data_IF_503211768228
#
_entry.id   IF_503211768228
#
_cell.length_a   1.000
_cell.length_b   1.000
_cell.length_c   1.000
_cell.angle_alpha   90.00
_cell.angle_beta   90.00
_cell.angle_gamma   90.00
#
_symmetry.space_group_name_H-M   'P 1'
#
loop_
_entity.id
_entity.type
_entity.pdbx_description
1 polymer ?
#
# COMPACT_ATOMS: atom_id res chain seq x y z
N UNK A 1 -0.40 -9.51 15.07
CA UNK A 1 -0.42 -8.17 14.76
C UNK A 1 -1.23 -7.91 13.32
N UNK A 2 -1.27 -6.37 12.89
CA UNK A 2 -2.54 -6.10 12.31
C UNK A 2 -1.86 -4.90 11.21
N UNK A 3 -1.36 -5.15 10.12
CA UNK A 3 -0.85 -4.45 9.22
C UNK A 3 -2.50 -3.87 8.00
N UNK A 4 -1.57 -2.42 7.50
CA UNK A 4 -2.29 -1.79 6.42
C UNK A 4 -2.01 -1.64 5.47
N UNK A 5 -2.71 -2.54 4.27
CA UNK A 5 -2.59 -2.79 3.02
C UNK A 5 -2.00 -1.61 2.23
N UNK A 6 -0.74 -0.99 1.62
CA UNK A 6 -0.53 -0.19 0.64
C UNK A 6 -0.23 -0.53 -0.65
N UNK A 7 -1.58 0.00 -1.57
CA UNK A 7 -1.78 -1.07 -2.81
C UNK A 7 -1.52 0.14 -4.05
N UNK A 8 -0.52 0.24 -4.98
CA UNK A 8 -0.63 1.11 -5.91
C UNK A 8 -1.79 0.67 -7.04
N UNK A 9 -2.96 1.81 -6.63
CA UNK A 9 -4.24 1.88 -7.76
C UNK A 9 -4.00 2.80 -8.70
N UNK A 10 -3.25 4.38 -9.05
CA UNK A 10 -3.27 4.93 -10.18
C UNK A 10 -2.45 4.19 -11.24
N UNK A 11 -3.53 4.10 -12.16
CA UNK A 11 -3.02 3.63 -13.59
C UNK A 11 -3.29 2.06 -13.42
N UNK A 12 -3.72 1.42 -13.18
CA UNK A 12 -4.56 0.21 -12.90
C UNK A 12 -6.07 0.05 -13.06
N UNK A 13 -6.11 -1.17 -13.61
CA UNK A 13 -7.44 -1.50 -13.84
C UNK A 13 -7.93 -2.20 -12.35
N UNK A 14 -9.12 -1.83 -12.10
CA UNK A 14 -10.06 -2.54 -11.01
C UNK A 14 -9.48 -3.83 -10.78
N UNK A 15 -9.62 -4.45 -11.36
CA UNK A 15 -9.67 -6.06 -11.12
C UNK A 15 -8.45 -6.36 -11.15
N UNK A 16 -7.50 -5.69 -11.57
CA UNK A 16 -5.61 -6.09 -11.55
C UNK A 16 -5.82 -6.23 -9.64
N UNK A 17 -6.05 -4.62 -9.43
CA UNK A 17 -6.05 -4.48 -7.99
C UNK A 17 -6.48 -5.26 -7.14
N UNK A 18 -8.18 -5.53 -7.30
CA UNK A 18 -8.57 -6.91 -6.47
C UNK A 18 -7.84 -8.17 -6.42
N UNK A 19 -7.47 -8.43 -7.47
CA UNK A 19 -6.69 -9.99 -8.15
C UNK A 19 -5.46 -9.35 -7.01
N UNK A 20 -4.41 -8.61 -6.91
CA UNK A 20 -3.57 -8.67 -6.33
C UNK A 20 -3.87 -8.29 -4.12
N UNK A 21 -4.86 -7.56 -4.10
CA UNK A 21 -5.00 -8.16 -3.02
C UNK A 21 -5.78 -9.36 -2.08
N UNK A 22 -6.81 -9.86 -3.29
CA UNK A 22 -6.98 -10.77 -3.11
C UNK A 22 -5.56 -12.02 -2.56
N UNK A 23 -4.64 -12.13 -3.22
CA UNK A 23 -3.75 -13.05 -3.07
C UNK A 23 -2.65 -12.51 -2.42
N UNK A 24 -2.70 -11.55 -1.63
CA UNK A 24 -1.70 -11.01 -0.59
C UNK A 24 -2.76 -11.31 0.39
N UNK A 25 -4.21 -11.23 0.96
CA UNK A 25 -5.23 -11.23 1.77
C UNK A 25 -4.44 -13.23 2.20
N UNK A 26 -4.66 -13.98 0.82
CA UNK A 26 -4.87 -15.35 1.09
C UNK A 26 -3.40 -15.88 1.62
N UNK A 27 -2.40 -14.74 1.36
CA UNK A 27 -0.94 -15.33 2.42
C UNK A 27 -0.95 -14.57 3.42
N UNK A 28 -1.48 -13.54 3.93
CA UNK A 28 -1.77 -13.10 4.95
C UNK A 28 -1.99 -13.96 6.43
N UNK A 29 -3.99 -14.43 5.70
CA UNK A 29 -4.50 -15.61 6.29
C UNK A 29 -4.01 -16.82 6.96
N UNK A 30 -2.80 -16.89 6.15
CA UNK A 30 -1.93 -18.49 6.32
C UNK A 30 -1.35 -18.04 7.37
N UNK A 31 -0.59 -17.01 7.69
CA UNK A 31 0.00 -16.38 8.64
C UNK A 31 -0.30 -15.70 10.24
N UNK A 32 -1.66 -16.15 9.96
CA UNK A 32 -2.40 -15.49 11.25
C UNK A 32 -2.88 -13.90 11.31
N UNK A 33 -2.07 -13.00 9.91
CA UNK A 33 -2.00 -11.82 9.97
C UNK A 33 -2.97 -11.00 9.72
N UNK A 34 -3.75 -10.13 10.83
CA UNK A 34 -4.84 -9.08 10.66
C UNK A 34 -4.20 -7.84 9.68
N UNK A 35 -5.75 -7.54 8.89
CA UNK A 35 -5.39 -6.41 8.07
C UNK A 35 -6.49 -5.50 7.55
N UNK A 36 -5.74 -4.10 7.39
CA UNK A 36 -6.81 -2.91 7.34
C UNK A 36 -6.71 -2.59 5.76
N UNK A 37 -7.49 -2.98 5.10
CA UNK A 37 -7.94 -2.54 3.41
C UNK A 37 -8.20 -1.16 2.93
N UNK A 38 -7.81 -0.36 2.66
CA UNK A 38 -8.45 1.15 2.24
C UNK A 38 -8.88 0.90 0.90
N UNK A 39 -8.79 -0.17 -0.09
CA UNK A 39 -9.66 -0.10 -1.07
C UNK A 39 -10.70 -0.26 -1.44
N UNK A 40 -12.00 1.19 -1.57
CA UNK A 40 -13.04 0.71 -1.75
C UNK A 40 -13.37 0.93 -3.36
N UNK A 41 -14.26 -0.15 -3.68
CA UNK A 41 -14.64 -0.36 -5.32
C UNK A 41 -15.16 0.55 -5.59
N UNK A 42 -16.36 1.52 -4.84
CA UNK A 42 -17.20 2.20 -5.08
C UNK A 42 -16.08 3.80 -5.23
N UNK A 43 -15.46 3.99 -4.41
CA UNK A 43 -14.26 5.06 -5.12
C UNK A 43 -13.28 4.95 -5.62
N UNK A 44 -13.01 3.70 -6.07
CA UNK A 44 -12.04 3.22 -7.08
C UNK A 44 -12.80 3.79 -8.35
N UNK A 45 -14.18 2.89 -8.50
CA UNK A 45 -15.03 3.41 -9.98
C UNK A 45 -15.61 4.58 -10.15
N UNK A 46 -15.55 5.85 -9.32
CA UNK A 46 -15.49 7.27 -9.28
C UNK A 46 -14.30 7.67 -9.39
N UNK A 47 -13.13 7.11 -9.24
CA UNK A 47 -12.40 7.60 -9.95
C UNK A 47 -11.81 7.41 -11.14
N UNK A 48 -12.59 6.40 -12.07
CA UNK A 48 -11.87 5.41 -13.07
C UNK A 48 -12.19 6.08 -14.28
N UNK A 49 -10.68 6.49 -15.32
CA UNK A 49 -11.64 6.54 -17.05
C UNK A 49 -11.31 5.72 -17.28
N UNK A 50 -12.00 5.35 -18.14
CA UNK A 50 -11.81 4.10 -19.20
C UNK A 50 -11.59 2.41 -18.30
N UNK A 51 -12.01 2.38 -17.02
CA UNK A 51 -11.52 1.20 -16.48
C UNK A 51 -10.32 1.26 -15.52
N UNK A 52 -9.16 2.33 -15.91
CA UNK A 52 -8.36 2.85 -15.13
C UNK A 52 -8.72 3.71 -13.99
N UNK A 53 -7.95 3.54 -13.30
CA UNK A 53 -8.09 4.57 -11.39
C UNK A 53 -7.28 5.43 -11.64
N UNK A 54 -7.59 6.66 -11.19
CA UNK A 54 -7.06 8.06 -11.38
C UNK A 54 -7.20 8.49 -9.89
N UNK A 55 -6.21 8.98 -9.46
CA UNK A 55 -5.90 9.49 -7.80
C UNK A 55 -6.39 10.86 -8.23
N UNK A 56 -7.77 11.00 -8.21
CA UNK A 56 -8.36 12.40 -8.31
C UNK A 56 -7.89 13.96 -7.22
N UNK A 57 -7.94 13.20 -5.69
CA UNK A 57 -7.70 13.75 -4.86
C UNK A 57 -6.95 12.90 -4.13
N UNK A 58 -5.20 12.86 -4.28
CA UNK A 58 -4.04 12.03 -3.64
C UNK A 58 -4.19 12.28 -2.36
N UNK A 59 -4.01 14.06 -1.87
CA UNK A 59 -3.67 14.31 -0.48
C UNK A 59 -4.94 13.84 0.47
N UNK A 60 -5.98 14.20 -0.05
CA UNK A 60 -7.26 13.91 1.09
C UNK A 60 -7.80 12.53 1.20
N UNK A 61 -7.09 11.55 -0.12
CA UNK A 61 -6.85 9.92 0.37
C UNK A 61 -5.34 10.14 1.08
N UNK A 62 -4.21 10.28 1.34
CA UNK A 62 -3.47 10.29 2.19
C UNK A 62 -3.77 10.99 3.57
N UNK A 63 -4.49 11.92 3.78
CA UNK A 63 -4.88 12.14 5.60
C UNK A 63 -5.38 11.40 5.83
N UNK A 64 -6.36 10.36 5.21
CA UNK A 64 -7.27 9.42 5.55
C UNK A 64 -6.99 7.84 5.49
N UNK A 65 -5.49 7.32 4.52
CA UNK A 65 -4.69 6.30 5.25
C UNK A 65 -4.25 6.71 6.36
N UNK A 66 -3.15 8.31 6.55
CA UNK A 66 -2.10 8.53 7.81
C UNK A 66 -3.29 7.57 8.84
N UNK A 67 -4.50 8.43 9.03
CA UNK A 67 -5.54 7.46 9.90
C UNK A 67 -5.32 6.25 10.63
N UNK A 68 -5.65 5.69 9.37
CA UNK A 68 -5.55 3.93 9.77
C UNK A 68 -3.93 3.50 10.15
N UNK A 69 -3.38 3.83 9.02
CA UNK A 69 -1.91 4.04 9.29
C UNK A 69 -1.58 3.44 11.25
N UNK A 70 -2.55 4.85 11.76
CA UNK A 70 -2.28 5.19 13.39
C UNK A 70 -2.82 3.53 13.91
N UNK A 71 -3.54 3.23 13.18
CA UNK A 71 -4.37 2.16 14.16
C UNK A 71 -3.88 0.76 13.77
N UNK A 72 -2.93 0.71 12.76
CA UNK A 72 -2.13 -0.68 12.24
C UNK A 72 -0.80 -0.76 13.43
N UNK A 73 -0.04 -1.99 13.77
CA UNK A 73 1.49 -2.11 13.76
C UNK A 73 1.97 -2.06 12.93
N UNK A 74 2.29 -2.09 11.82
CA UNK A 74 2.69 -1.74 10.16
C UNK A 74 2.36 -1.49 8.88
N UNK A 75 2.37 -1.41 8.03
CA UNK A 75 2.46 -0.98 6.78
C UNK A 75 2.98 -2.09 5.87
N UNK A 76 2.13 -2.58 4.88
CA UNK A 76 2.19 -3.77 3.77
C UNK A 76 1.96 -3.45 2.87
N UNK A 77 3.23 -3.21 1.82
CA UNK A 77 2.81 -2.58 0.62
C UNK A 77 2.94 -3.85 -0.39
N UNK A 78 1.72 -3.68 -1.45
CA UNK A 78 1.65 -4.73 -2.45
C UNK A 78 2.13 -4.42 -3.99
N UNK A 79 3.42 -5.12 -3.93
CA UNK A 79 3.75 -5.25 -5.57
C UNK A 79 5.53 -5.04 -5.32
N UNK A 80 6.61 -4.90 -6.19
CA UNK A 80 7.77 -4.82 -6.48
C UNK A 80 8.28 -3.40 -5.77
N UNK A 81 9.43 -3.47 -5.50
CA UNK A 81 10.92 -2.29 -5.28
C UNK A 81 10.28 -1.19 -6.49
N UNK A 82 10.38 -1.48 -7.75
CA UNK A 82 10.11 -0.05 -8.89
C UNK A 82 8.57 -0.29 -8.78
N UNK A 83 7.84 -1.20 -8.42
CA UNK A 83 6.38 -0.65 -8.55
C UNK A 83 6.10 0.00 -7.12
N UNK A 84 6.93 0.61 -6.12
CA UNK A 84 7.11 1.56 -5.28
C UNK A 84 7.63 2.41 -5.72
N UNK A 85 8.28 2.67 -6.02
CA UNK A 85 9.18 3.53 -6.82
C UNK A 85 8.32 4.75 -7.78
N UNK A 86 7.30 4.13 -8.26
CA UNK A 86 6.12 4.88 -9.42
C UNK A 86 5.17 4.97 -8.24
N UNK A 87 4.84 4.86 -7.64
CA UNK A 87 3.66 4.81 -6.60
C UNK A 87 3.92 5.70 -5.51
N UNK A 88 3.67 7.30 -5.94
CA UNK A 88 3.75 8.74 -4.65
C UNK A 88 2.93 7.89 -2.99
N UNK A 89 1.57 7.53 -3.55
CA UNK A 89 0.54 7.18 -2.11
C UNK A 89 1.43 6.03 -1.67
N UNK A 90 1.89 4.99 -2.02
CA UNK A 90 2.36 4.20 -1.31
C UNK A 90 3.85 4.49 -0.80
N UNK A 91 4.64 4.81 -1.13
CA UNK A 91 5.46 5.93 -0.45
C UNK A 91 5.64 6.69 0.51
N UNK A 92 4.48 7.40 0.41
CA UNK A 92 3.70 8.45 1.94
C UNK A 92 3.50 7.68 2.71
N UNK A 93 2.73 6.62 2.26
CA UNK A 93 2.06 6.08 3.50
C UNK A 93 3.67 4.74 4.74
N UNK A 94 4.48 4.60 3.58
CA UNK A 94 5.63 3.86 4.07
C UNK A 94 6.36 4.95 4.67
N UNK A 95 6.52 5.99 4.23
CA UNK A 95 7.07 6.98 5.12
C UNK A 95 6.48 7.59 6.41
N UNK A 96 5.37 7.51 6.65
CA UNK A 96 4.18 7.82 7.19
C UNK A 96 5.06 6.66 8.33
N UNK A 97 4.96 5.50 8.08
CA UNK A 97 5.20 3.79 9.01
C UNK A 97 6.79 3.79 10.02
N UNK A 98 7.19 4.66 8.66
CA UNK A 98 9.12 4.56 9.06
C UNK A 98 8.97 6.04 9.90
N UNK A 99 8.33 7.01 10.18
CA UNK A 99 8.56 8.17 10.75
C UNK A 99 8.11 7.86 12.23
N UNK A 100 7.09 7.04 12.70
CA UNK A 100 6.51 6.89 13.63
C UNK A 100 6.87 5.70 13.97
N UNK A 101 7.87 4.93 13.86
CA UNK A 101 8.18 3.39 14.50
C UNK A 101 7.55 2.29 14.01
N UNK A 102 7.05 1.99 12.86
CA UNK A 102 5.78 1.05 12.25
C UNK A 102 6.60 0.27 11.95
N UNK A 103 6.43 -1.40 11.51
CA UNK A 103 6.84 -1.66 10.86
C UNK A 103 6.83 -1.41 9.57
N UNK A 104 7.48 -2.25 8.29
CA UNK A 104 7.25 -1.82 7.07
C UNK A 104 7.79 -3.60 6.39
N UNK A 105 6.20 -3.70 5.56
CA UNK A 105 6.90 -5.22 4.96
C UNK A 105 6.26 -4.39 3.11
N UNK A 106 6.98 -5.94 2.62
CA UNK A 106 6.66 -5.72 1.32
C UNK A 106 6.12 -7.21 0.80
N UNK A 107 5.08 -7.38 -0.20
CA UNK A 107 4.64 -8.78 -0.90
C UNK A 107 5.22 -8.32 -2.31
N UNK A 108 5.68 -9.32 -2.15
CA UNK A 108 6.33 -9.95 -4.00
C UNK A 108 6.27 -11.04 -4.14
N UNK A 109 5.63 -11.40 -5.48
CA UNK A 109 5.45 -13.11 -5.42
C UNK A 109 4.80 -13.94 -4.89
N UNK A 110 4.74 -13.83 -4.12
CA UNK A 110 3.61 -14.41 -2.95
C UNK A 110 4.21 -14.61 -1.39
N UNK A 111 5.26 -14.27 -1.27
CA UNK A 111 6.03 -14.05 -0.23
C UNK A 111 6.08 -12.28 0.69
N UNK A 112 5.96 -12.63 2.12
CA UNK A 112 6.03 -11.67 2.53
C UNK A 112 7.45 -11.65 3.33
N UNK A 113 8.08 -10.17 3.30
CA UNK A 113 9.48 -9.70 3.77
C UNK A 113 9.20 -8.33 4.88
N UNK A 114 10.31 -8.40 5.28
CA UNK A 114 10.42 -6.87 5.83
C UNK A 114 11.46 -6.00 4.93
N UNK A 115 10.94 -4.86 4.96
CA UNK A 115 11.21 -3.73 4.04
C UNK A 115 11.91 -2.86 5.33
N UNK A 116 13.77 -3.02 4.57
CA UNK A 116 14.22 -2.14 5.29
C UNK A 116 14.52 -0.72 5.62
N UNK A 117 14.45 -0.39 6.34
CA UNK A 117 13.94 1.41 6.86
C UNK A 117 14.96 2.19 6.50
N UNK A 118 16.59 1.72 6.24
CA UNK A 118 17.27 2.45 5.49
C UNK A 118 17.80 2.73 3.64
N UNK A 119 17.06 1.41 3.48
CA UNK A 119 16.88 1.50 1.93
C UNK A 119 15.92 2.56 1.89
N UNK A 120 14.92 2.65 2.67
CA UNK A 120 13.87 3.39 1.79
C UNK A 120 13.76 5.30 2.17
N UNK A 121 14.58 5.48 3.39
CA UNK A 121 15.10 7.04 3.95
C UNK A 121 15.82 7.41 2.76
N UNK A 122 16.93 6.55 2.15
CA UNK A 122 17.64 6.86 1.33
C UNK A 122 17.79 6.88 -0.31
N UNK A 123 16.45 6.49 -0.82
CA UNK A 123 16.05 6.30 -1.52
C UNK A 123 15.10 7.50 -2.02
N UNK A 124 14.35 7.70 -1.17
CA UNK A 124 13.53 9.27 -1.00
C UNK A 124 14.59 10.78 -1.45
N UNK A 125 15.82 10.64 -0.74
CA UNK A 125 16.46 11.81 -0.29
C UNK A 125 17.04 11.84 -1.99
N UNK A 126 17.16 11.04 -3.24
CA UNK A 126 17.77 11.23 -4.22
C UNK A 126 17.34 11.38 -5.37
N UNK A 127 15.54 11.81 -4.87
CA UNK A 127 14.71 12.14 -6.30
C UNK A 127 14.69 12.86 -6.08
#
# INVERSE_FOLDING_TARGET
>A
MKVYLATPMNGKPIEEIKQKISDCASTLAKNDIDFFNPFLEVTANDNSIDGIVKDKKPIEMLCNSAKHIEECDGVLFIGSKDELKLSSGCQVEILIAVSYGKDCFIYEDGEVSELVELELIMEFWKS
#
